data_IF_766994082038
#
_entry.id   IF_766994082038
#
_cell.length_a   1.000
_cell.length_b   1.000
_cell.length_c   1.000
_cell.angle_alpha   90.00
_cell.angle_beta   90.00
_cell.angle_gamma   90.00
#
_symmetry.space_group_name_H-M   'P 1'
#
loop_
_entity.id
_entity.type
_entity.pdbx_description
1 polymer ?
#
# COMPACT_ATOMS: atom_id res chain seq x y z
N UNK A 1 -16.42 -11.29 -18.00
CA UNK A 1 -15.71 -11.80 -16.31
C UNK A 1 -14.06 -11.12 -16.50
N UNK A 2 -13.88 -11.09 -17.68
CA UNK A 2 -12.10 -11.39 -17.51
C UNK A 2 -11.97 -9.58 -17.45
N UNK A 3 -12.36 -8.93 -18.60
CA UNK A 3 -12.16 -7.38 -18.71
C UNK A 3 -12.16 -6.66 -17.69
N UNK A 4 -13.01 -6.99 -16.58
CA UNK A 4 -13.47 -6.41 -15.11
C UNK A 4 -12.02 -6.55 -14.41
N UNK A 5 -11.47 -7.82 -14.49
CA UNK A 5 -10.68 -8.22 -13.37
C UNK A 5 -9.19 -7.21 -13.25
N UNK A 6 -8.99 -7.22 -14.56
CA UNK A 6 -7.56 -6.19 -14.75
C UNK A 6 -7.99 -4.60 -14.10
N UNK A 7 -8.69 -4.06 -14.17
CA UNK A 7 -8.70 -3.13 -13.02
C UNK A 7 -9.17 -3.54 -11.89
N UNK A 8 -9.57 -4.70 -11.04
CA UNK A 8 -9.16 -5.22 -9.88
C UNK A 8 -8.12 -5.55 -9.43
N UNK A 9 -6.96 -5.72 -10.26
CA UNK A 9 -5.86 -5.91 -9.83
C UNK A 9 -5.13 -4.69 -9.37
N UNK A 10 -4.04 -5.17 -8.55
CA UNK A 10 -3.52 -3.93 -7.72
C UNK A 10 -2.14 -4.29 -8.40
N UNK A 11 -1.79 -3.16 -8.66
CA UNK A 11 -0.83 -2.67 -9.82
C UNK A 11 -0.03 -1.55 -8.96
N UNK A 12 1.04 -2.03 -8.33
CA UNK A 12 2.35 -0.38 -8.36
C UNK A 12 2.87 0.18 -9.37
N UNK A 13 2.58 1.66 -9.13
CA UNK A 13 3.28 2.22 -10.19
C UNK A 13 4.53 2.72 -9.85
N UNK A 14 4.42 3.38 -8.62
CA UNK A 14 6.13 3.62 -8.12
C UNK A 14 6.02 4.31 -6.71
N UNK A 15 7.60 4.05 -6.57
CA UNK A 15 7.29 4.66 -5.26
C UNK A 15 7.26 5.83 -4.93
N UNK A 16 6.81 6.02 -3.56
CA UNK A 16 6.11 7.41 -3.21
C UNK A 16 6.46 7.41 -1.78
N UNK A 17 6.44 8.26 -1.03
CA UNK A 17 6.61 8.95 0.65
C UNK A 17 5.23 8.32 1.56
N UNK A 18 6.24 7.42 2.23
CA UNK A 18 5.15 7.05 3.47
C UNK A 18 3.77 7.88 3.87
N UNK A 19 2.61 7.64 3.76
CA UNK A 19 1.71 8.60 4.03
C UNK A 19 1.32 8.62 6.01
N UNK A 20 1.37 9.34 6.31
CA UNK A 20 1.73 10.40 7.72
C UNK A 20 0.62 10.08 8.69
N UNK A 21 -0.59 9.43 8.21
CA UNK A 21 -1.91 8.54 8.82
C UNK A 21 -1.81 7.49 9.28
N UNK A 22 -0.75 6.73 8.18
CA UNK A 22 -0.73 5.21 8.24
C UNK A 22 -0.28 4.84 9.91
N UNK A 23 0.04 5.72 10.83
CA UNK A 23 0.83 5.21 12.05
C UNK A 23 -0.25 5.16 12.89
N UNK A 24 -1.38 5.80 13.03
CA UNK A 24 -2.43 5.34 13.56
C UNK A 24 -3.54 4.34 12.69
N UNK A 25 -2.81 3.12 12.28
CA UNK A 25 -3.44 2.12 11.69
C UNK A 25 -2.22 1.05 12.36
N UNK A 26 -1.01 1.13 12.57
CA UNK A 26 -0.15 0.20 12.85
C UNK A 26 -0.42 -0.27 14.32
N UNK A 27 0.37 -1.38 14.50
CA UNK A 27 -0.02 -1.96 15.60
C UNK A 27 1.44 -2.21 16.51
N UNK A 28 1.38 -2.39 17.75
CA UNK A 28 2.65 -1.75 19.05
C UNK A 28 3.46 -2.59 18.06
N UNK A 29 4.76 -2.62 17.43
CA UNK A 29 6.10 -3.09 17.14
C UNK A 29 6.02 -3.23 15.52
N UNK A 30 4.82 -2.64 14.87
CA UNK A 30 4.76 -2.52 13.44
C UNK A 30 5.32 -1.50 13.20
N UNK A 31 6.02 -1.64 12.06
CA UNK A 31 6.97 -0.25 10.94
C UNK A 31 6.25 -0.24 9.90
N UNK A 32 6.02 1.13 8.97
CA UNK A 32 5.98 0.94 7.61
C UNK A 32 7.42 1.32 7.24
N UNK A 33 7.79 0.15 6.28
CA UNK A 33 9.51 0.25 5.47
C UNK A 33 9.03 0.59 4.05
N UNK A 34 8.14 0.70 3.36
CA UNK A 34 7.79 1.18 2.15
C UNK A 34 6.59 1.80 1.38
N UNK A 35 6.25 2.36 0.91
CA UNK A 35 5.05 2.91 0.34
C UNK A 35 4.84 3.30 -1.28
N UNK A 36 3.49 2.57 -2.44
CA UNK A 36 3.87 2.69 -3.57
C UNK A 36 2.51 2.76 -3.86
N UNK A 37 2.68 4.22 -5.18
CA UNK A 37 1.40 4.00 -5.53
C UNK A 37 0.44 3.38 -6.46
N UNK A 38 -0.78 3.50 -6.09
CA UNK A 38 -1.62 2.27 -6.97
C UNK A 38 -2.19 3.21 -8.08
N UNK A 39 -3.23 3.08 -8.54
CA UNK A 39 -3.84 3.51 -9.63
C UNK A 39 -4.76 3.96 -8.86
N UNK A 40 -5.52 3.80 -7.35
CA UNK A 40 -6.69 4.39 -6.86
C UNK A 40 -6.02 5.00 -5.45
N UNK A 41 -4.74 4.39 -4.49
CA UNK A 41 -4.19 4.94 -3.09
C UNK A 41 -2.93 4.32 -3.61
N UNK A 42 -2.19 4.73 -2.19
CA UNK A 42 -0.99 4.03 -2.06
C UNK A 42 -0.68 2.70 -0.69
N UNK A 43 -0.12 1.54 -1.58
CA UNK A 43 0.09 0.72 -0.46
C UNK A 43 1.10 0.67 0.13
N UNK A 44 0.76 0.55 1.48
CA UNK A 44 2.27 0.73 2.42
C UNK A 44 2.29 -0.75 2.83
N UNK A 45 3.76 -1.02 3.02
CA UNK A 45 4.79 -2.28 3.31
C UNK A 45 5.02 -1.80 4.63
N UNK A 46 4.74 -2.97 5.25
CA UNK A 46 5.03 -2.99 7.22
C UNK A 46 6.27 -4.19 7.22
N UNK A 47 7.13 -4.21 7.99
CA UNK A 47 7.68 -5.30 8.45
C UNK A 47 7.16 -6.55 9.01
N UNK A 48 7.33 -7.63 9.43
CA UNK A 48 6.93 -8.92 9.84
C UNK A 48 7.06 -8.46 11.24
N UNK A 49 5.92 -8.88 12.17
CA UNK A 49 6.34 -8.73 14.03
C UNK A 49 6.69 -10.21 14.07
#
# INVERSE_FOLDING_TARGET
>A
MAETSLILSWTFISECPIPQDVQELLVEGEQAVAAYKTIRDSAVFTNNV
#
